data_IF_256949089554
#
_entry.id   IF_256949089554
#
_cell.length_a   1.000
_cell.length_b   1.000
_cell.length_c   1.000
_cell.angle_alpha   90.00
_cell.angle_beta   90.00
_cell.angle_gamma   90.00
#
_symmetry.space_group_name_H-M   'P 1'
#
loop_
_entity.id
_entity.type
_entity.pdbx_description
1 polymer ?
#
# COMPACT_ATOMS: atom_id res chain seq x y z
N UNK A 1 -0.37 -8.27 3.57
CA UNK A 1 -1.08 -7.33 4.11
C UNK A 1 -0.08 -6.04 3.58
N UNK A 2 -0.99 -4.94 3.77
CA UNK A 2 -0.03 -3.56 3.29
C UNK A 2 0.12 -2.74 4.23
N UNK A 3 0.71 -2.12 4.80
CA UNK A 3 1.38 -1.03 5.53
C UNK A 3 0.85 -0.03 4.54
N UNK A 4 -0.07 1.17 5.24
CA UNK A 4 0.07 2.34 4.50
C UNK A 4 0.29 3.55 5.61
N UNK A 5 1.18 4.58 5.11
CA UNK A 5 1.83 5.55 5.83
C UNK A 5 1.10 6.70 5.27
N UNK A 6 0.32 7.41 5.29
CA UNK A 6 -0.43 8.93 5.40
C UNK A 6 0.99 10.27 5.34
N UNK A 7 1.88 10.53 4.81
CA UNK A 7 3.12 11.62 5.00
C UNK A 7 2.22 12.82 5.63
N UNK A 8 0.72 13.29 5.02
CA UNK A 8 0.25 14.19 5.68
C UNK A 8 -0.20 14.44 6.82
N UNK A 9 -0.75 13.04 7.24
CA UNK A 9 -1.54 13.28 9.09
C UNK A 9 -0.09 12.53 9.76
N UNK A 10 0.76 11.93 8.69
CA UNK A 10 2.04 11.10 9.77
C UNK A 10 1.00 10.19 10.23
N UNK A 11 0.52 9.27 9.78
CA UNK A 11 -0.64 8.34 10.24
C UNK A 11 -0.38 6.47 9.64
N UNK A 12 0.08 5.69 10.54
CA UNK A 12 -0.28 4.60 9.86
C UNK A 12 -1.23 3.85 9.84
N UNK A 13 -1.72 2.92 8.76
CA UNK A 13 -3.33 1.99 8.95
C UNK A 13 -2.12 0.78 8.01
N UNK A 14 -3.13 -0.10 8.54
CA UNK A 14 -2.38 -1.83 8.20
C UNK A 14 -4.29 -2.29 7.27
N UNK A 15 -3.65 -2.58 5.74
CA UNK A 15 -5.05 -2.90 4.93
C UNK A 15 -4.34 -4.68 4.71
N UNK A 16 -5.32 -5.34 4.50
CA UNK A 16 -5.41 -6.51 4.16
C UNK A 16 -5.75 -6.96 2.87
N UNK A 17 -5.60 -5.77 2.19
CA UNK A 17 -5.72 -5.97 0.14
C UNK A 17 -5.42 -4.24 -0.26
N UNK A 18 -5.04 -4.62 -1.61
CA UNK A 18 -4.79 -3.31 -2.15
C UNK A 18 -5.89 -2.43 -2.76
N UNK A 19 -7.54 -3.47 -3.00
CA UNK A 19 -8.71 -2.73 -2.94
C UNK A 19 -9.12 -2.04 -1.55
N UNK A 20 -8.31 -2.24 -0.45
CA UNK A 20 -8.92 -1.38 0.62
C UNK A 20 -8.09 -0.16 1.09
N UNK A 21 -6.30 -0.10 0.65
CA UNK A 21 -5.62 0.84 0.19
C UNK A 21 -6.69 2.10 -1.06
N UNK A 22 -7.17 1.40 -1.71
CA UNK A 22 -7.99 2.73 -2.89
C UNK A 22 -9.10 2.82 -2.89
N UNK A 23 -10.18 2.10 -1.69
CA UNK A 23 -11.12 2.58 -1.21
C UNK A 23 -11.05 3.80 -0.03
N UNK A 24 -9.78 3.98 0.62
CA UNK A 24 -9.21 4.71 1.66
C UNK A 24 -8.45 5.90 1.04
N UNK A 25 -7.94 5.73 -0.05
CA UNK A 25 -7.09 6.61 -0.45
C UNK A 25 -7.58 7.34 -1.81
N UNK A 26 -8.52 6.72 -2.43
CA UNK A 26 -8.94 7.40 -3.72
C UNK A 26 -7.43 7.10 -4.87
N UNK A 27 -6.53 6.11 -4.33
CA UNK A 27 -5.48 5.59 -5.33
C UNK A 27 -5.82 4.99 -6.54
N UNK A 28 -5.77 4.70 -7.63
CA UNK A 28 -6.10 3.99 -8.91
C UNK A 28 -5.24 2.56 -8.55
N UNK A 29 -6.14 1.55 -8.53
CA UNK A 29 -6.32 0.11 -8.25
C UNK A 29 -5.06 -0.23 -9.40
N UNK A 30 -5.34 0.40 -10.75
CA UNK A 30 -4.55 -0.62 -12.02
C UNK A 30 -2.90 -0.20 -11.49
N UNK A 31 -2.56 0.90 -10.90
CA UNK A 31 -0.99 1.46 -10.30
C UNK A 31 -0.95 0.47 -9.27
N UNK A 32 -1.44 0.18 -8.07
CA UNK A 32 -1.29 -0.43 -7.54
C UNK A 32 -0.90 -1.95 -7.76
N UNK A 33 -1.88 -2.35 -8.84
CA UNK A 33 -1.79 -3.99 -8.64
C UNK A 33 -0.30 -4.06 -9.89
N UNK A 34 -0.49 -2.77 -10.61
CA UNK A 34 1.06 -2.52 -11.83
C UNK A 34 1.90 -2.70 -10.79
N UNK A 35 2.17 -2.08 -9.32
CA UNK A 35 3.00 -1.93 -9.03
C UNK A 35 3.69 -3.07 -8.14
N UNK A 36 2.77 -3.56 -7.66
CA UNK A 36 3.10 -4.75 -6.31
C UNK A 36 2.68 -6.31 -7.45
N UNK A 37 2.02 -6.27 -8.25
CA UNK A 37 1.85 -7.45 -8.57
C UNK A 37 3.10 -7.56 -9.69
N UNK A 38 2.88 -7.30 -11.30
CA UNK A 38 3.51 -7.15 -12.11
C UNK A 38 5.02 -6.45 -11.87
N UNK A 39 5.25 -5.95 -11.24
CA UNK A 39 6.75 -5.26 -11.04
C UNK A 39 7.56 -5.69 -9.78
N UNK A 40 6.47 -6.33 -9.07
CA UNK A 40 6.57 -7.20 -7.69
C UNK A 40 7.62 -6.69 -7.24
N UNK A 41 7.18 -5.13 -6.89
CA UNK A 41 8.08 -4.09 -5.73
C UNK A 41 7.47 -4.45 -4.48
N UNK A 42 8.00 -4.27 -3.46
CA UNK A 42 7.40 -4.34 -2.10
C UNK A 42 6.98 -2.99 -1.25
N UNK A 43 7.41 -1.72 -2.05
CA UNK A 43 7.40 -0.41 -1.81
C UNK A 43 6.45 -0.02 -3.04
N UNK A 44 5.28 0.94 -2.31
CA UNK A 44 5.19 2.43 -3.06
C UNK A 44 5.22 3.58 -2.78
N UNK A 45 5.31 4.49 -3.05
CA UNK A 45 5.33 6.11 -2.34
C UNK A 45 5.46 6.86 -3.42
N UNK A 46 4.21 7.93 -3.15
CA UNK A 46 4.22 8.93 -3.95
C UNK A 46 4.09 10.51 -2.79
N UNK A 47 3.61 11.52 -3.08
CA UNK A 47 3.83 12.64 -2.87
C UNK A 47 3.10 12.75 -0.82
N UNK A 48 2.07 12.36 -1.31
CA UNK A 48 1.04 11.89 0.06
C UNK A 48 1.15 10.59 1.05
N UNK A 49 1.42 9.35 0.02
CA UNK A 49 1.15 8.02 1.07
C UNK A 49 2.49 7.33 0.66
N UNK A 50 2.60 7.02 1.44
CA UNK A 50 4.16 5.27 1.41
C UNK A 50 3.24 4.04 1.66
N UNK A 51 3.25 3.10 0.79
CA UNK A 51 2.77 1.71 1.01
C UNK A 51 4.23 0.92 0.75
N UNK A 52 3.80 -0.08 2.06
CA UNK A 52 5.24 -1.72 2.03
C UNK A 52 3.87 -2.65 2.09
N UNK A 53 4.54 -3.62 0.95
CA UNK A 53 3.96 -4.74 1.01
C UNK A 53 4.92 -5.49 2.22
N UNK A 54 4.11 -6.13 3.36
CA UNK A 54 4.59 -6.71 4.61
C UNK A 54 3.79 -8.25 4.37
N UNK A 55 4.94 -9.31 4.84
CA UNK A 55 4.82 -10.62 5.00
C UNK A 55 4.30 -11.08 5.91
N UNK A 56 3.34 -11.62 6.40
CA UNK A 56 3.32 -12.13 7.51
C UNK A 56 4.10 -13.33 7.63
N UNK A 57 5.20 -13.60 8.38
CA UNK A 57 5.88 -14.79 8.66
C UNK A 57 5.21 -15.64 10.27
N UNK A 58 4.50 -16.86 9.90
CA UNK A 58 4.43 -17.38 10.42
C UNK A 58 5.35 -18.33 11.30
N UNK A 59 5.92 -18.46 12.63
CA UNK A 59 6.79 -19.12 12.91
C UNK A 59 6.03 -20.50 13.04
#
# INVERSE_FOLDING_TARGET
MFLLLDKQTNTPDIFGSIQAICNHTDLKPDNLYTVFGRKKLTEYENERYRIVKTDVKRA
#
